data_IF_261747314916
#
_entry.id   IF_261747314916
#
_cell.length_a   1.000
_cell.length_b   1.000
_cell.length_c   1.000
_cell.angle_alpha   90.00
_cell.angle_beta   90.00
_cell.angle_gamma   90.00
#
_symmetry.space_group_name_H-M   'P 1'
#
loop_
_entity.id
_entity.type
_entity.pdbx_description
1 polymer ?
#
# COMPACT_ATOMS: atom_id res chain seq x y z
N UNK A 1 -30.47 39.64 -6.25
CA UNK A 1 -30.59 39.92 -4.89
C UNK A 1 -31.30 38.60 -4.03
N UNK A 2 -29.94 38.31 -3.37
CA UNK A 2 -30.20 37.21 -2.20
C UNK A 2 -28.43 37.20 -1.71
N UNK A 3 -29.44 37.08 -0.42
CA UNK A 3 -28.54 37.50 0.76
C UNK A 3 -27.48 36.34 1.19
N UNK A 4 -26.19 36.64 1.17
CA UNK A 4 -25.46 36.31 2.58
C UNK A 4 -26.07 35.08 3.94
N UNK A 5 -24.96 34.32 4.09
CA UNK A 5 -24.63 33.73 5.26
C UNK A 5 -22.97 33.05 4.99
N UNK A 6 -22.32 34.35 5.83
CA UNK A 6 -21.08 34.31 6.02
C UNK A 6 -21.43 32.79 7.85
N UNK A 7 -20.46 31.82 7.93
CA UNK A 7 -20.33 31.15 9.10
C UNK A 7 -19.11 31.10 9.15
N UNK A 8 -18.45 32.24 10.05
CA UNK A 8 -17.11 32.11 11.17
C UNK A 8 -17.29 31.16 12.29
N UNK A 9 -16.20 30.10 12.33
CA UNK A 9 -16.28 29.20 13.69
C UNK A 9 -14.57 29.01 13.77
N UNK A 10 -14.24 30.08 14.58
CA UNK A 10 -13.73 30.24 15.89
C UNK A 10 -12.48 28.77 16.29
N UNK A 11 -11.24 29.30 16.00
CA UNK A 11 -10.06 29.28 16.79
C UNK A 11 -9.73 28.41 18.17
N UNK A 12 -9.66 27.88 18.40
CA UNK A 12 -9.51 27.04 19.86
C UNK A 12 -7.95 26.82 19.78
N UNK A 13 -7.27 27.68 20.49
CA UNK A 13 -5.83 27.76 20.96
C UNK A 13 -5.97 26.86 22.25
N UNK A 14 -5.07 25.78 22.08
CA UNK A 14 -4.92 24.52 23.28
C UNK A 14 -3.42 25.10 24.02
N UNK A 15 -3.52 25.75 24.95
CA UNK A 15 -2.58 25.97 25.96
C UNK A 15 -1.73 24.36 26.34
N UNK A 16 -0.54 24.21 25.96
CA UNK A 16 0.65 24.40 27.40
C UNK A 16 0.61 23.98 28.53
N UNK A 17 1.53 23.05 28.45
CA UNK A 17 1.65 22.07 29.38
C UNK A 17 2.67 21.35 29.36
N UNK A 18 3.61 22.08 30.19
CA UNK A 18 5.18 21.78 31.03
C UNK A 18 4.72 20.84 31.79
N UNK A 19 5.73 19.75 31.31
CA UNK A 19 6.10 18.53 32.19
C UNK A 19 7.43 18.40 33.22
N UNK A 20 7.51 18.81 34.44
CA UNK A 20 8.72 19.08 34.76
C UNK A 20 9.13 17.58 34.96
N UNK A 21 10.93 17.35 34.82
CA UNK A 21 11.46 16.39 35.21
C UNK A 21 11.69 15.64 36.43
N UNK A 22 11.43 14.55 36.75
CA UNK A 22 11.70 13.91 38.42
C UNK A 22 13.05 12.61 38.10
N UNK A 23 14.39 13.14 38.31
CA UNK A 23 15.75 12.54 38.48
C UNK A 23 14.94 11.44 40.04
N UNK A 24 15.30 10.27 39.16
CA UNK A 24 15.54 9.32 40.17
C UNK A 24 16.48 8.25 39.90
N UNK A 25 17.65 8.58 40.66
CA UNK A 25 19.26 7.74 40.77
C UNK A 25 18.25 6.59 41.56
N UNK A 26 19.11 5.29 40.53
CA UNK A 26 19.01 4.36 40.93
C UNK A 26 20.49 3.74 40.49
N UNK A 27 21.72 3.61 41.85
CA UNK A 27 22.73 3.26 41.14
C UNK A 27 22.33 1.66 42.00
N UNK A 28 22.50 0.72 41.06
CA UNK A 28 22.49 -0.95 41.38
C UNK A 28 23.54 -1.76 40.29
N UNK A 29 24.30 -1.93 40.56
CA UNK A 29 25.55 -3.27 39.84
C UNK A 29 24.81 -4.32 39.51
N UNK A 30 25.29 -5.01 38.50
CA UNK A 30 24.74 -6.26 37.75
C UNK A 30 24.99 -7.20 38.79
N UNK A 31 23.68 -8.38 38.35
CA UNK A 31 23.96 -9.76 38.82
C UNK A 31 24.27 -10.69 37.42
N UNK A 32 25.40 -11.00 37.00
CA UNK A 32 25.94 -11.84 36.41
C UNK A 32 25.08 -13.59 36.35
N UNK A 33 24.97 -14.02 35.18
CA UNK A 33 23.92 -14.98 35.11
C UNK A 33 22.83 -14.81 34.43
N UNK A 34 22.61 -15.14 32.92
CA UNK A 34 22.41 -15.83 32.53
C UNK A 34 20.41 -16.33 32.47
N UNK A 35 19.67 -15.86 31.44
CA UNK A 35 19.65 -16.53 30.10
C UNK A 35 18.89 -15.08 29.61
N UNK A 36 19.49 -15.25 27.94
CA UNK A 36 19.34 -14.38 26.94
C UNK A 36 18.38 -15.24 26.57
N UNK A 37 16.76 -15.12 26.14
CA UNK A 37 15.97 -15.87 25.38
C UNK A 37 16.48 -15.82 24.05
N UNK A 38 16.95 -17.11 23.44
CA UNK A 38 17.90 -16.65 22.09
C UNK A 38 16.54 -16.65 21.28
N UNK A 39 17.06 -15.28 20.50
CA UNK A 39 16.08 -15.03 19.78
C UNK A 39 15.84 -15.82 19.07
N UNK A 40 14.26 -15.99 18.03
CA UNK A 40 13.59 -17.08 17.37
C UNK A 40 14.32 -16.72 15.83
N UNK A 41 15.36 -17.35 15.72
CA UNK A 41 16.47 -18.03 14.64
C UNK A 41 15.22 -19.17 14.23
N UNK A 42 14.57 -19.00 13.48
CA UNK A 42 14.39 -19.81 12.45
C UNK A 42 12.64 -20.58 12.20
N UNK A 43 11.74 -20.04 11.80
CA UNK A 43 10.82 -20.64 10.96
C UNK A 43 10.43 -19.90 9.25
N UNK A 44 11.25 -20.19 8.29
CA UNK A 44 10.19 -19.85 6.79
C UNK A 44 10.32 -19.15 6.39
N UNK A 45 10.22 -17.61 7.05
CA UNK A 45 10.40 -16.62 6.21
C UNK A 45 11.48 -15.72 4.86
N UNK A 46 12.60 -17.22 4.44
CA UNK A 46 13.64 -16.14 4.29
C UNK A 46 13.09 -15.93 3.21
N UNK A 47 12.67 -16.91 1.83
CA UNK A 47 13.03 -17.22 0.88
C UNK A 47 11.56 -16.56 0.02
N UNK A 48 10.48 -16.21 1.18
CA UNK A 48 9.10 -15.47 0.43
C UNK A 48 9.43 -13.80 0.73
N UNK A 49 10.29 -13.69 1.65
CA UNK A 49 10.70 -11.95 1.39
C UNK A 49 11.97 -11.54 0.73
N UNK A 50 12.54 -12.57 0.41
CA UNK A 50 13.66 -12.38 -1.12
C UNK A 50 12.73 -12.00 -2.01
N UNK A 51 11.68 -12.93 -2.36
CA UNK A 51 11.23 -13.47 -3.70
C UNK A 51 10.56 -11.92 -3.85
N UNK A 52 9.71 -11.22 -2.54
CA UNK A 52 9.21 -10.78 -3.15
C UNK A 52 9.88 -9.18 -3.62
N UNK A 53 10.74 -8.99 -2.22
CA UNK A 53 12.02 -7.64 -2.73
C UNK A 53 12.41 -7.72 -4.21
N UNK A 54 13.19 -8.88 -4.92
CA UNK A 54 13.44 -8.63 -5.90
C UNK A 54 12.44 -8.65 -7.04
N UNK A 55 11.24 -9.39 -6.53
CA UNK A 55 10.10 -8.68 -7.09
C UNK A 55 9.73 -7.25 -7.70
N UNK A 56 9.75 -6.42 -6.06
CA UNK A 56 9.44 -5.06 -6.13
C UNK A 56 10.59 -4.30 -6.67
N UNK A 57 12.11 -5.15 -6.88
CA UNK A 57 12.83 -3.93 -7.22
C UNK A 57 12.74 -3.82 -8.89
N UNK A 58 11.56 -4.42 -9.49
CA UNK A 58 10.97 -3.94 -10.76
C UNK A 58 10.18 -2.96 -11.03
N UNK A 59 9.75 -2.14 -10.08
CA UNK A 59 8.91 -1.32 -9.69
C UNK A 59 9.89 -0.48 -9.22
N UNK A 60 10.99 -0.35 -9.14
CA UNK A 60 11.59 0.53 -8.34
C UNK A 60 11.86 1.93 -8.75
N UNK A 61 11.87 2.34 -9.72
CA UNK A 61 12.20 3.61 -10.74
C UNK A 61 10.80 4.05 -10.79
N UNK A 62 9.84 3.48 -11.03
CA UNK A 62 8.58 4.27 -11.06
C UNK A 62 7.42 4.90 -10.34
N UNK A 63 7.24 3.42 -8.83
CA UNK A 63 6.54 3.56 -7.83
C UNK A 63 7.21 3.48 -6.63
N UNK A 64 8.23 3.76 -6.34
CA UNK A 64 9.01 3.30 -4.64
C UNK A 64 10.09 4.42 -4.62
N UNK A 65 9.44 5.71 -4.71
CA UNK A 65 10.19 6.34 -4.23
C UNK A 65 11.00 7.07 -3.07
N UNK A 66 10.20 6.61 -2.01
CA UNK A 66 11.10 6.31 -0.72
C UNK A 66 12.04 5.03 -1.20
N UNK A 67 11.86 3.95 -1.65
CA UNK A 67 13.18 2.75 -1.76
C UNK A 67 13.82 2.74 -2.40
N UNK A 68 13.99 2.94 -3.65
CA UNK A 68 14.85 3.58 -4.33
C UNK A 68 16.12 3.04 -4.37
N UNK A 69 16.88 3.51 -3.35
CA UNK A 69 18.21 3.56 -2.14
C UNK A 69 18.39 2.13 -1.69
N UNK A 70 17.23 1.39 -1.16
CA UNK A 70 16.95 0.36 -0.96
C UNK A 70 16.80 -0.74 -1.32
N UNK A 71 16.51 -0.82 -2.57
CA UNK A 71 16.32 -1.92 -3.28
C UNK A 71 17.78 -2.65 -3.73
N UNK A 72 18.66 -1.93 -3.79
CA UNK A 72 19.79 -2.86 -3.66
C UNK A 72 20.56 -3.76 -2.61
N UNK A 73 19.50 -3.44 -1.66
CA UNK A 73 20.09 -4.38 -0.55
C UNK A 73 19.63 -5.99 -0.80
N UNK A 74 20.60 -7.09 -0.68
CA UNK A 74 20.48 -8.42 -0.75
C UNK A 74 19.46 -8.92 0.45
N UNK A 75 19.63 -8.30 1.34
CA UNK A 75 19.05 -8.83 2.93
C UNK A 75 17.71 -8.00 3.13
N UNK A 76 16.55 -7.80 2.73
CA UNK A 76 16.25 -6.44 3.27
C UNK A 76 14.87 -7.23 4.84
N UNK A 77 14.73 -5.83 5.78
CA UNK A 77 14.36 -6.45 7.06
C UNK A 77 12.46 -6.61 6.13
N UNK A 78 12.43 -7.43 6.75
CA UNK A 78 10.55 -7.87 6.51
C UNK A 78 10.08 -6.67 6.85
N UNK A 79 9.85 -5.67 7.70
CA UNK A 79 9.83 -4.20 7.26
C UNK A 79 9.28 -3.44 6.51
N UNK A 80 10.80 -3.39 6.03
CA UNK A 80 11.00 -2.84 5.09
C UNK A 80 10.17 -3.33 3.62
N UNK A 81 10.46 -4.61 3.46
CA UNK A 81 9.47 -5.48 1.88
C UNK A 81 7.79 -4.94 2.07
N UNK A 82 7.33 -4.82 3.49
CA UNK A 82 5.66 -4.63 3.38
C UNK A 82 6.02 -3.34 3.46
N UNK A 83 6.28 -2.25 3.64
CA UNK A 83 6.06 -0.93 3.82
C UNK A 83 6.42 -0.45 2.24
N UNK A 84 7.15 -0.77 1.35
CA UNK A 84 7.69 -1.08 -0.15
C UNK A 84 6.38 -1.59 -0.86
N UNK A 85 5.86 -2.78 -0.51
CA UNK A 85 4.85 -3.32 -1.07
C UNK A 85 3.56 -2.25 -0.93
N UNK A 86 3.25 -1.98 0.53
CA UNK A 86 2.16 -1.10 0.94
C UNK A 86 2.23 0.57 0.22
N UNK A 87 3.30 0.77 -0.33
CA UNK A 87 3.61 2.38 -0.72
C UNK A 87 3.24 1.88 -2.47
N UNK A 88 3.77 1.08 -2.99
CA UNK A 88 3.26 0.56 -4.67
C UNK A 88 1.89 0.33 -4.47
N UNK A 89 1.22 -0.74 -3.72
CA UNK A 89 0.39 -0.66 -3.60
C UNK A 89 -1.14 0.65 -3.77
N UNK A 90 -0.32 1.24 -2.77
CA UNK A 90 -1.47 2.91 -2.34
C UNK A 90 -1.48 3.40 -3.68
N UNK A 91 0.03 3.80 -4.31
CA UNK A 91 0.13 3.99 -5.85
C UNK A 91 -0.21 3.41 -7.01
N UNK A 92 -0.63 2.22 -7.39
CA UNK A 92 -1.26 1.23 -8.34
C UNK A 92 -3.37 1.60 -8.05
N UNK A 93 -3.27 1.19 -6.90
CA UNK A 93 -4.78 0.69 -6.43
C UNK A 93 -5.44 1.60 -5.41
N UNK A 94 -4.53 2.66 -4.68
CA UNK A 94 -5.17 3.24 -3.19
C UNK A 94 -6.11 4.61 -4.08
N UNK A 95 -6.73 5.15 -3.46
CA UNK A 95 -8.07 6.02 -3.56
C UNK A 95 -7.32 7.11 -4.74
N UNK A 96 -6.07 7.32 -4.45
CA UNK A 96 -5.47 8.41 -5.79
C UNK A 96 -4.14 7.78 -6.47
N UNK A 97 -4.28 5.96 -6.31
CA UNK A 97 -3.85 5.32 -7.38
C UNK A 97 -3.71 5.26 -8.82
N UNK A 98 -2.82 4.46 -9.47
CA UNK A 98 -2.80 4.54 -11.16
C UNK A 98 -4.20 4.42 -11.65
N UNK A 99 -4.67 3.53 -11.54
CA UNK A 99 -5.92 2.58 -11.85
C UNK A 99 -7.01 3.85 -11.90
N UNK A 100 -6.91 4.73 -10.79
CA UNK A 100 -8.55 5.65 -10.65
C UNK A 100 -8.28 6.84 -10.98
N UNK A 101 -6.92 6.88 -11.42
CA UNK A 101 -6.59 8.33 -12.06
C UNK A 101 -6.77 8.42 -13.75
N UNK A 102 -6.12 7.31 -14.05
CA UNK A 102 -5.90 6.55 -15.92
C UNK A 102 -7.44 5.94 -16.49
N UNK A 103 -8.04 5.16 -15.39
CA UNK A 103 -9.34 4.75 -15.86
C UNK A 103 -10.44 5.54 -15.64
N UNK A 104 -11.13 5.72 -17.00
CA UNK A 104 -12.39 6.35 -16.36
C UNK A 104 -13.88 5.56 -15.52
N UNK A 105 -13.78 6.20 -14.42
CA UNK A 105 -14.94 5.65 -13.27
C UNK A 105 -16.72 4.83 -14.14
N UNK A 106 -16.71 5.46 -14.91
CA UNK A 106 -17.72 4.59 -15.93
C UNK A 106 -16.82 3.28 -15.74
N UNK A 107 -15.76 2.82 -16.36
CA UNK A 107 -15.31 1.26 -16.45
C UNK A 107 -14.63 1.03 -15.42
N UNK A 108 -14.73 1.33 -14.41
CA UNK A 108 -14.44 0.75 -12.90
C UNK A 108 -15.41 0.94 -11.87
N UNK A 109 -16.57 1.02 -12.77
CA UNK A 109 -18.19 0.84 -11.94
C UNK A 109 -18.04 1.89 -10.66
N UNK A 110 -17.56 3.21 -10.50
CA UNK A 110 -18.03 4.23 -9.70
C UNK A 110 -18.55 4.98 -10.27
N UNK A 111 -19.48 5.37 -9.74
CA UNK A 111 -20.34 6.70 -9.34
C UNK A 111 -19.66 8.05 -10.24
N UNK A 112 -20.44 8.28 -11.03
CA UNK A 112 -19.68 9.27 -11.43
C UNK A 112 -19.26 11.00 -10.60
N UNK A 113 -19.88 11.03 -9.40
CA UNK A 113 -19.84 11.93 -8.46
C UNK A 113 -18.74 12.41 -7.63
N UNK A 114 -17.76 13.17 -7.18
CA UNK A 114 -16.68 13.75 -7.27
C UNK A 114 -16.66 13.41 -4.89
N UNK A 115 -17.74 12.92 -4.61
CA UNK A 115 -17.69 12.63 -3.11
C UNK A 115 -18.41 11.15 -3.30
N UNK A 116 -18.65 10.65 -4.30
CA UNK A 116 -19.14 9.31 -4.00
C UNK A 116 -17.71 8.34 -3.10
N UNK A 117 -18.73 7.05 -2.27
CA UNK A 117 -17.54 6.44 -1.55
C UNK A 117 -16.80 5.37 -3.00
N UNK A 118 -16.05 4.37 -2.73
CA UNK A 118 -15.45 3.65 -3.55
C UNK A 118 -16.17 2.66 -4.46
N UNK A 119 -15.76 2.85 -5.71
CA UNK A 119 -16.07 1.91 -7.13
C UNK A 119 -16.76 0.59 -6.97
N UNK A 120 -17.92 0.29 -7.19
CA UNK A 120 -18.97 -0.56 -6.70
C UNK A 120 -19.41 -1.70 -7.88
N UNK A 121 -18.61 -1.21 -9.04
CA UNK A 121 -18.10 -2.47 -10.47
C UNK A 121 -16.93 -2.47 -11.12
N UNK A 122 -15.95 -3.02 -10.43
CA UNK A 122 -15.33 -3.73 -11.70
C UNK A 122 -14.61 -4.62 -10.08
N UNK A 123 -15.31 -5.58 -10.12
CA UNK A 123 -15.28 -6.95 -8.93
C UNK A 123 -14.67 -5.84 -7.40
N UNK A 124 -15.61 -5.34 -6.48
CA UNK A 124 -15.83 -4.69 -5.44
C UNK A 124 -15.09 -5.56 -4.36
N UNK A 125 -15.35 -7.07 -4.83
CA UNK A 125 -14.94 -7.82 -3.84
C UNK A 125 -13.06 -7.91 -3.60
N UNK A 126 -12.46 -7.59 -5.20
CA UNK A 126 -10.85 -8.06 -4.66
C UNK A 126 -10.33 -6.35 -4.29
N UNK A 127 -10.97 -5.11 -4.81
CA UNK A 127 -10.56 -3.80 -4.12
C UNK A 127 -10.86 -3.67 -2.80
N UNK A 128 -12.13 -4.39 -2.26
CA UNK A 128 -12.01 -4.43 -0.54
C UNK A 128 -10.94 -5.37 -0.28
N UNK A 129 -10.63 -6.28 -0.96
CA UNK A 129 -9.36 -7.20 -0.41
C UNK A 129 -8.19 -7.10 -0.16
N UNK A 130 -7.37 -6.05 -1.02
CA UNK A 130 -6.71 -5.18 -1.33
C UNK A 130 -6.69 -3.80 -0.27
N UNK A 131 -7.40 -3.01 0.01
CA UNK A 131 -7.81 -2.09 0.96
C UNK A 131 -7.30 -2.45 2.32
N UNK A 132 -8.11 -3.83 2.88
CA UNK A 132 -8.05 -4.85 3.35
C UNK A 132 -6.23 -5.13 3.93
N UNK A 133 -5.68 -5.77 2.80
CA UNK A 133 -4.65 -5.99 2.98
C UNK A 133 -3.63 -4.82 3.53
N UNK A 134 -3.68 -3.55 2.90
CA UNK A 134 -3.12 -2.69 3.11
C UNK A 134 -3.07 -2.32 4.92
N UNK A 135 -4.07 -2.42 5.05
CA UNK A 135 -4.85 -2.10 6.77
C UNK A 135 -4.33 -3.01 7.46
N UNK A 136 -4.42 -4.32 6.73
CA UNK A 136 -3.44 -5.56 8.00
C UNK A 136 -2.01 -4.88 7.69
N UNK A 137 -1.58 -4.57 7.01
CA UNK A 137 0.12 -4.57 7.16
C UNK A 137 0.24 -3.12 7.76
N UNK A 138 -0.30 -2.24 7.90
CA UNK A 138 -0.10 -1.07 8.67
C UNK A 138 -0.56 -1.56 10.23
N UNK A 139 -0.73 -2.77 10.77
CA UNK A 139 -1.12 -2.87 11.72
C UNK A 139 -0.56 -4.33 12.32
N UNK A 140 0.50 -4.60 11.50
CA UNK A 140 1.14 -5.89 11.33
C UNK A 140 2.28 -5.44 13.05
N UNK A 141 2.39 -6.37 14.23
CA UNK A 141 2.96 -6.10 15.21
C UNK A 141 4.63 -6.12 14.86
N UNK A 142 5.58 -5.44 15.19
CA UNK A 142 6.99 -5.53 15.66
C UNK A 142 7.20 -7.26 15.59
N UNK A 143 7.93 -7.83 14.99
CA UNK A 143 8.41 -8.72 15.12
C UNK A 143 7.75 -10.07 14.34
N UNK A 144 6.74 -9.77 14.18
CA UNK A 144 5.66 -10.46 13.19
C UNK A 144 5.46 -10.50 11.68
N UNK A 145 6.28 -9.55 10.70
CA UNK A 145 6.58 -9.04 9.65
C UNK A 145 6.71 -10.26 8.39
N UNK A 146 7.46 -10.91 9.23
CA UNK A 146 8.27 -12.54 7.89
C UNK A 146 7.10 -13.47 8.06
N UNK A 147 6.47 -13.44 9.35
CA UNK A 147 5.10 -14.64 9.63
C UNK A 147 4.13 -14.01 8.57
N UNK A 148 3.62 -12.85 8.89
CA UNK A 148 3.05 -12.19 7.69
C UNK A 148 2.96 -12.20 6.28
N UNK A 149 4.90 -12.10 6.05
CA UNK A 149 4.67 -12.30 4.39
C UNK A 149 4.78 -13.62 3.86
N UNK A 150 5.16 -14.69 4.84
CA UNK A 150 5.16 -16.25 4.91
C UNK A 150 3.55 -16.45 4.66
N UNK A 151 2.55 -15.87 5.59
CA UNK A 151 1.09 -16.28 5.54
C UNK A 151 0.74 -15.61 3.89
N UNK A 152 1.05 -14.44 3.82
CA UNK A 152 0.43 -13.81 2.54
C UNK A 152 1.09 -13.41 1.33
N UNK A 153 2.32 -13.81 1.47
CA UNK A 153 3.56 -13.70 -0.17
C UNK A 153 2.75 -14.25 -1.22
N UNK A 154 2.13 -15.39 -1.52
CA UNK A 154 1.76 -15.77 -2.53
C UNK A 154 0.47 -14.79 -3.32
N UNK A 155 -0.52 -14.04 -1.85
CA UNK A 155 -1.38 -13.08 -2.70
C UNK A 155 -1.16 -12.29 -3.09
N UNK A 156 0.54 -11.42 -2.11
CA UNK A 156 1.09 -9.90 -3.17
C UNK A 156 1.93 -10.33 -4.19
N UNK A 157 2.47 -11.31 -4.41
CA UNK A 157 3.41 -11.87 -5.45
C UNK A 157 1.78 -11.92 -6.97
N UNK A 158 0.86 -12.44 -6.29
CA UNK A 158 -0.53 -12.57 -7.33
C UNK A 158 -1.02 -11.28 -7.75
N UNK A 159 -0.93 -10.01 -6.42
CA UNK A 159 -0.99 -8.90 -6.86
C UNK A 159 -0.41 -8.42 -7.80
N UNK A 160 1.06 -8.11 -7.56
CA UNK A 160 2.20 -7.49 -8.78
C UNK A 160 1.76 -7.97 -9.95
N UNK A 161 1.62 -9.02 -10.11
CA UNK A 161 1.18 -9.78 -11.76
C UNK A 161 0.04 -9.03 -12.04
N UNK A 162 -0.89 -9.14 -11.00
CA UNK A 162 -2.35 -9.06 -12.03
C UNK A 162 -2.50 -7.27 -12.25
N UNK A 163 -2.04 -6.51 -11.44
CA UNK A 163 -2.47 -5.02 -11.17
C UNK A 163 -1.69 -4.29 -11.28
N UNK A 164 -0.54 -4.70 -11.31
CA UNK A 164 0.57 -3.60 -11.27
C UNK A 164 1.49 -3.98 -12.67
N UNK A 165 1.38 -2.52 -13.62
CA UNK A 165 1.97 -2.13 -14.53
C UNK A 165 3.50 -1.96 -14.81
N UNK A 166 4.29 -2.34 -15.48
CA UNK A 166 5.81 -2.28 -15.60
C UNK A 166 5.96 -0.84 -15.37
N UNK A 167 5.17 0.13 -15.97
CA UNK A 167 5.33 1.68 -15.84
C UNK A 167 4.08 2.13 -16.25
N UNK A 168 3.98 3.41 -14.89
CA UNK A 168 2.28 3.77 -14.92
C UNK A 168 2.20 4.84 -16.18
N UNK A 169 1.99 4.08 -17.19
CA UNK A 169 1.33 4.70 -18.61
C UNK A 169 0.43 4.11 -19.01
N UNK A 170 -0.54 4.14 -20.02
CA UNK A 170 -1.66 3.43 -20.89
C UNK A 170 -0.92 1.76 -21.46
N UNK A 171 0.24 2.59 -21.84
CA UNK A 171 0.47 1.29 -22.83
C UNK A 171 0.93 0.14 -21.70
N UNK A 172 1.71 0.36 -20.17
CA UNK A 172 1.87 -0.58 -19.13
C UNK A 172 1.02 -0.96 -19.05
N UNK A 173 -0.58 -0.25 -18.43
CA UNK A 173 -1.52 -0.96 -18.53
C UNK A 173 -2.41 -1.57 -19.05
N UNK A 174 -2.32 -1.67 -20.48
CA UNK A 174 -2.90 -2.52 -21.42
C UNK A 174 -2.11 -3.72 -21.45
N UNK A 175 -0.79 -4.18 -20.62
CA UNK A 175 -0.46 -5.53 -20.41
C UNK A 175 -0.73 -6.00 -19.14
N UNK A 176 -1.24 -5.76 -18.53
CA UNK A 176 -1.46 -5.96 -17.48
C UNK A 176 -2.56 -7.30 -17.70
N UNK A 177 -2.65 -8.04 -16.34
CA UNK A 177 -3.77 -9.27 -16.89
C UNK A 177 -5.09 -8.79 -16.11
N UNK A 178 -5.34 -7.35 -15.72
CA UNK A 178 -6.67 -7.18 -15.47
C UNK A 178 -7.38 -6.03 -16.32
N UNK A 179 -6.43 -5.31 -17.06
CA UNK A 179 -6.80 -5.04 -18.15
C UNK A 179 -7.31 -5.95 -19.02
N UNK A 180 -6.21 -6.50 -19.54
CA UNK A 180 -6.64 -7.98 -20.20
C UNK A 180 -7.92 -9.05 -20.44
N UNK A 181 -8.25 -9.28 -19.09
CA UNK A 181 -9.78 -9.99 -18.65
C UNK A 181 -10.42 -9.09 -18.32
N UNK A 182 -10.52 -7.55 -17.53
CA UNK A 182 -12.07 -6.93 -17.13
C UNK A 182 -12.16 -5.54 -17.85
N UNK A 183 -10.96 -5.08 -18.93
CA UNK A 183 -11.41 -3.56 -19.44
C UNK A 183 -11.21 -3.17 -20.92
N UNK A 184 -10.48 -4.11 -21.15
CA UNK A 184 -10.08 -4.63 -22.89
C UNK A 184 -11.10 -4.89 -23.72
N UNK A 185 -12.09 -5.91 -23.37
CA UNK A 185 -13.45 -5.59 -24.25
C UNK A 185 -14.09 -4.29 -23.83
N UNK A 186 -14.31 -3.77 -23.07
CA UNK A 186 -15.37 -2.46 -22.57
C UNK A 186 -14.51 -1.51 -23.15
N UNK A 187 -13.60 -1.00 -22.90
CA UNK A 187 -12.35 -0.15 -23.64
C UNK A 187 -12.81 -0.10 -25.48
N UNK A 188 -12.60 -1.31 -25.50
CA UNK A 188 -12.76 -1.90 -27.42
C UNK A 188 -13.51 -1.46 -28.42
N UNK A 189 -14.69 -1.80 -27.23
CA UNK A 189 -16.11 -2.26 -27.87
C UNK A 189 -16.30 -0.41 -28.42
N UNK A 190 -16.21 1.08 -27.31
CA UNK A 190 -16.50 1.98 -27.44
C UNK A 190 -14.88 2.49 -28.71
N UNK A 191 -14.15 2.01 -29.36
CA UNK A 191 -13.35 2.47 -30.23
C UNK A 191 -14.12 2.19 -31.56
N UNK A 192 -15.25 1.64 -31.56
CA UNK A 192 -15.63 1.25 -33.21
C UNK A 192 -17.25 1.56 -33.53
N UNK A 193 -18.29 2.69 -32.57
CA UNK A 193 -19.42 2.52 -32.55
C UNK A 193 -19.31 4.58 -32.60
N UNK A 194 -18.53 5.13 -32.79
CA UNK A 194 -18.70 6.41 -33.27
C UNK A 194 -18.13 7.20 -34.22
N UNK A 195 -17.80 6.28 -35.45
CA UNK A 195 -17.04 6.08 -36.52
C UNK A 195 -18.17 6.27 -37.28
N UNK A 196 -19.26 5.87 -37.48
CA UNK A 196 -20.77 6.18 -38.57
C UNK A 196 -21.48 7.59 -38.33
#
# INVERSE_FOLDING_TARGET
MGLNLVRSFALAAILGGSFTAACSKSESAPPAGAEEPAMAAGVGGGSNTLGLWKRLGNYGDEYLRAWKSSLADPDPAPRDVLDAFNELAYAVTGPRGFWRDTVPNKWLGCASDAGAPACKTLTANDWASWDKLQEEIGNVPSGQEAAFIAKNGKRMMAYLDTYVPEAPSMSGMKQTAFFKAELAEKMGATASDDDL
#
